data_IF_285390983685
#
_entry.id   IF_285390983685
#
_cell.length_a   1.000
_cell.length_b   1.000
_cell.length_c   1.000
_cell.angle_alpha   90.00
_cell.angle_beta   90.00
_cell.angle_gamma   90.00
#
_symmetry.space_group_name_H-M   'P 1'
#
loop_
_entity.id
_entity.type
_entity.pdbx_description
1 polymer ?
#
# COMPACT_ATOMS: atom_id res chain seq x y z
N UNK A 1 6.06 15.00 14.17
CA UNK A 1 6.21 14.25 12.97
C UNK A 1 4.70 14.74 12.35
N UNK A 2 4.75 14.64 11.09
CA UNK A 2 3.47 14.67 10.09
C UNK A 2 1.90 13.33 10.28
N UNK A 3 1.15 14.02 10.18
CA UNK A 3 -0.01 13.23 10.62
C UNK A 3 -0.73 13.68 9.91
N UNK A 4 -1.70 13.02 8.56
CA UNK A 4 -2.84 12.88 7.59
C UNK A 4 -4.57 12.98 8.66
N UNK A 5 -5.35 13.71 8.54
CA UNK A 5 -6.28 13.42 9.24
C UNK A 5 -7.70 12.51 8.27
N UNK A 6 -7.72 11.70 7.96
CA UNK A 6 -8.99 10.98 7.44
C UNK A 6 -10.24 11.73 7.62
N UNK A 7 -10.77 11.94 6.89
CA UNK A 7 -12.48 11.73 7.15
C UNK A 7 -13.51 11.47 8.42
N UNK A 8 -12.83 10.27 8.62
CA UNK A 8 -13.88 10.00 9.99
C UNK A 8 -12.98 9.56 10.86
N UNK A 9 -12.22 11.18 10.83
CA UNK A 9 -11.45 11.37 12.13
C UNK A 9 -10.37 10.49 12.53
N UNK A 10 -9.89 9.84 11.62
CA UNK A 10 -8.59 8.86 12.09
C UNK A 10 -7.21 9.61 11.50
N UNK A 11 -6.32 9.89 12.44
CA UNK A 11 -5.11 10.51 12.26
C UNK A 11 -3.85 9.26 11.88
N UNK A 12 -3.63 9.57 10.36
CA UNK A 12 -2.70 8.80 9.91
C UNK A 12 -1.24 8.96 9.87
N UNK A 13 -0.34 8.39 10.22
CA UNK A 13 1.26 8.97 9.98
C UNK A 13 1.92 8.46 9.28
N UNK A 14 2.69 9.84 8.83
CA UNK A 14 3.44 9.17 7.81
C UNK A 14 5.07 10.09 7.71
N UNK A 15 6.22 9.69 6.99
CA UNK A 15 7.48 10.31 6.63
C UNK A 15 7.62 10.51 5.63
N UNK A 16 8.65 11.73 4.93
CA UNK A 16 8.55 12.02 3.83
C UNK A 16 10.62 11.93 3.98
N UNK A 17 10.87 11.54 2.78
CA UNK A 17 12.78 11.08 2.74
C UNK A 17 12.98 11.08 1.82
N UNK A 18 14.13 11.87 1.25
CA UNK A 18 14.38 12.12 -0.26
C UNK A 18 13.80 13.31 -0.94
N UNK A 19 13.89 13.24 -2.56
CA UNK A 19 13.17 13.84 -3.23
C UNK A 19 12.93 13.13 -4.72
N UNK A 20 12.03 13.86 -5.44
CA UNK A 20 12.14 12.92 -6.70
C UNK A 20 10.34 12.87 -6.97
N UNK A 21 10.63 11.37 -7.93
CA UNK A 21 9.05 11.14 -7.96
C UNK A 21 8.58 10.89 -6.98
N UNK A 22 6.96 11.39 -6.40
CA UNK A 22 6.64 10.00 -5.44
C UNK A 22 6.42 8.97 -5.14
N UNK A 23 7.09 8.23 -3.85
CA UNK A 23 6.66 6.78 -3.84
C UNK A 23 5.93 6.52 -2.63
N UNK A 24 4.78 6.04 -2.53
CA UNK A 24 4.48 5.38 -1.63
C UNK A 24 4.93 3.78 -0.93
N UNK A 25 5.22 3.74 0.35
CA UNK A 25 5.82 2.55 0.65
C UNK A 25 4.50 2.05 1.75
N UNK A 26 4.24 0.95 1.23
CA UNK A 26 3.25 0.35 2.62
C UNK A 26 3.62 -1.08 3.16
N UNK A 27 3.86 -0.74 4.75
CA UNK A 27 3.99 -2.02 5.43
C UNK A 27 3.27 -3.34 5.38
N UNK A 28 3.19 -4.32 5.81
CA UNK A 28 2.79 -5.75 6.19
C UNK A 28 2.14 -5.46 7.49
N UNK A 29 1.25 -6.33 7.84
CA UNK A 29 0.39 -6.83 9.11
C UNK A 29 1.30 -7.01 10.74
N UNK A 30 1.52 -6.40 11.65
CA UNK A 30 2.00 -6.44 12.67
C UNK A 30 3.27 -5.77 12.44
N UNK A 31 3.81 -4.88 11.59
CA UNK A 31 4.88 -3.96 10.78
C UNK A 31 4.57 -2.54 11.24
N UNK A 32 5.74 -1.57 11.00
CA UNK A 32 5.26 -0.25 10.18
C UNK A 32 6.02 0.28 9.76
N UNK A 33 6.20 1.34 9.48
CA UNK A 33 6.58 2.19 8.60
C UNK A 33 8.76 2.10 8.56
N UNK A 34 8.80 1.90 9.79
CA UNK A 34 10.70 1.76 9.98
C UNK A 34 11.26 0.34 9.65
N UNK A 35 10.04 -0.54 9.48
CA UNK A 35 10.58 -2.05 8.46
C UNK A 35 11.34 -1.31 6.95
N UNK A 36 10.65 -0.50 6.20
CA UNK A 36 11.05 0.05 5.56
C UNK A 36 12.34 0.59 5.20
N UNK A 37 13.25 0.96 6.38
CA UNK A 37 14.11 1.71 6.78
C UNK A 37 14.76 0.82 7.21
N UNK A 38 14.78 0.10 8.12
CA UNK A 38 15.74 -1.71 8.44
C UNK A 38 15.78 -1.97 7.84
N UNK A 39 15.10 -2.81 6.71
CA UNK A 39 15.50 -3.50 5.46
C UNK A 39 16.04 -2.92 4.76
N UNK A 40 16.61 -1.71 4.51
CA UNK A 40 17.31 -0.82 3.30
C UNK A 40 16.86 -0.53 2.16
N UNK A 41 15.68 -0.40 2.29
CA UNK A 41 14.86 -0.27 1.08
C UNK A 41 14.73 1.60 0.80
N UNK A 42 14.78 2.17 2.20
CA UNK A 42 15.07 3.40 2.01
C UNK A 42 16.58 4.28 1.56
N UNK A 43 17.64 3.50 1.94
CA UNK A 43 19.01 3.81 1.75
C UNK A 43 19.43 3.66 0.15
N UNK A 44 18.21 2.90 -0.60
CA UNK A 44 18.07 2.13 -1.90
C UNK A 44 17.61 3.10 -2.77
N UNK A 45 16.43 3.90 -2.13
CA UNK A 45 15.84 4.59 -3.36
C UNK A 45 15.49 6.21 -3.18
N UNK A 46 15.94 6.28 -1.46
CA UNK A 46 15.90 7.82 -1.41
C UNK A 46 16.37 8.65 -1.88
N UNK A 47 17.65 8.06 -2.75
CA UNK A 47 18.44 9.20 -3.68
C UNK A 47 17.73 9.59 -5.42
N UNK A 48 16.46 9.02 -5.18
CA UNK A 48 15.73 8.80 -6.44
C UNK A 48 14.56 8.56 -6.62
N UNK A 49 13.82 8.91 -6.08
CA UNK A 49 12.08 8.83 -5.37
C UNK A 49 12.37 10.07 -3.99
N UNK A 50 11.16 10.45 -3.90
CA UNK A 50 10.20 11.40 -2.70
C UNK A 50 9.74 9.72 -1.91
N UNK A 51 9.90 9.17 -0.72
CA UNK A 51 9.44 8.25 -0.22
C UNK A 51 8.47 8.77 0.80
N UNK A 52 7.36 7.89 0.56
CA UNK A 52 6.18 8.30 1.68
C UNK A 52 6.12 7.11 2.24
N UNK A 53 6.51 6.86 3.48
CA UNK A 53 6.40 5.56 4.50
C UNK A 53 5.08 6.13 5.18
N UNK A 54 4.05 5.52 5.24
CA UNK A 54 3.44 5.58 5.65
C UNK A 54 2.78 4.46 6.60
N UNK A 55 2.36 4.61 7.99
CA UNK A 55 1.89 3.68 9.47
C UNK A 55 0.77 3.56 8.97
N UNK A 56 -0.08 2.62 8.57
CA UNK A 56 -1.26 1.58 8.35
C UNK A 56 -2.09 1.99 9.69
N UNK A 57 -3.35 2.45 9.44
CA UNK A 57 -4.22 2.82 10.67
C UNK A 57 -3.95 1.18 11.45
N UNK A 58 -4.13 1.29 12.85
CA UNK A 58 -3.93 0.85 13.54
C UNK A 58 -2.51 -0.17 14.08
N UNK A 59 -1.38 0.93 13.35
CA UNK A 59 -0.04 0.62 13.58
C UNK A 59 0.70 1.45 13.72
N UNK A 60 1.84 1.54 14.20
CA UNK A 60 2.81 2.58 14.46
C UNK A 60 2.06 3.67 14.93
N UNK A 61 2.60 4.82 14.91
CA UNK A 61 1.88 6.16 15.26
C UNK A 61 0.55 6.49 15.37
N UNK A 62 0.50 5.76 13.93
CA UNK A 62 -1.22 6.08 13.47
C UNK A 62 -2.27 5.84 14.79
N UNK A 63 -3.43 6.24 14.53
CA UNK A 63 -4.61 5.97 15.61
C UNK A 63 -5.40 4.59 15.04
N UNK A 64 -5.74 3.60 16.09
CA UNK A 64 -6.21 2.29 16.80
C UNK A 64 -7.85 2.12 16.68
N UNK A 65 -8.68 2.63 15.93
CA UNK A 65 -9.91 2.65 16.31
C UNK A 65 -10.23 0.81 16.51
N UNK A 66 -11.11 0.91 17.50
CA UNK A 66 -11.55 -0.04 18.00
C UNK A 66 -12.58 -1.07 17.23
N UNK A 67 -13.48 -0.10 16.09
CA UNK A 67 -14.47 -0.72 15.43
C UNK A 67 -13.81 -1.69 14.57
N UNK A 68 -14.05 -2.61 13.95
CA UNK A 68 -13.68 -3.92 12.96
C UNK A 68 -13.87 -3.38 11.62
N UNK A 69 -15.52 -2.38 11.44
CA UNK A 69 -15.22 -1.65 10.15
C UNK A 69 -14.37 -0.94 9.89
N UNK A 70 -13.64 0.10 10.95
CA UNK A 70 -12.74 0.76 10.56
C UNK A 70 -11.29 0.13 9.45
N UNK A 71 -11.21 -1.14 9.88
CA UNK A 71 -10.17 -1.59 8.88
C UNK A 71 -10.71 -2.65 7.89
N UNK A 72 -11.90 -2.34 7.08
CA UNK A 72 -12.20 -2.48 5.86
C UNK A 72 -11.16 -2.14 4.93
N UNK A 73 -11.13 -2.72 3.65
CA UNK A 73 -10.10 -2.54 2.04
C UNK A 73 -10.36 -0.90 2.00
N UNK A 74 -11.28 -0.55 1.72
CA UNK A 74 -11.34 0.69 1.43
C UNK A 74 -11.46 1.91 1.78
N UNK A 75 -11.36 1.49 3.56
CA UNK A 75 -11.11 2.36 4.36
C UNK A 75 -9.67 3.09 4.80
N UNK A 76 -8.77 1.83 4.40
CA UNK A 76 -7.32 1.69 4.66
C UNK A 76 -6.60 2.66 3.33
N UNK A 77 -7.54 1.76 1.74
CA UNK A 77 -7.41 2.90 0.24
C UNK A 77 -7.28 4.53 0.71
N UNK A 78 -8.50 4.73 1.20
CA UNK A 78 -8.63 6.10 2.33
C UNK A 78 -7.81 6.87 2.43
N UNK A 79 -7.38 6.06 3.51
CA UNK A 79 -5.90 6.39 3.92
C UNK A 79 -4.69 7.14 3.10
N UNK A 80 -4.42 6.62 2.43
CA UNK A 80 -3.38 6.47 1.26
C UNK A 80 -3.45 7.66 0.65
N UNK A 81 -5.32 8.26 -0.18
CA UNK A 81 -5.57 9.27 0.01
C UNK A 81 -5.34 10.47 0.63
N UNK A 82 -5.92 10.35 1.52
CA UNK A 82 -5.30 11.56 2.62
C UNK A 82 -4.03 11.70 2.98
N UNK A 83 -3.36 10.92 3.04
CA UNK A 83 -1.64 10.91 2.76
C UNK A 83 -1.06 11.74 1.71
N UNK A 84 -1.54 11.51 0.62
CA UNK A 84 -1.71 12.70 -0.67
C UNK A 84 -2.47 13.41 -0.71
N UNK A 85 -3.39 13.61 -0.88
CA UNK A 85 -3.66 15.13 -0.59
C UNK A 85 -3.13 16.18 0.54
N UNK A 86 -2.71 15.75 1.64
CA UNK A 86 -2.22 16.64 2.50
C UNK A 86 -1.01 16.97 2.37
N UNK A 87 -0.19 16.08 1.53
CA UNK A 87 0.95 16.51 0.64
C UNK A 87 0.57 17.27 -0.50
N UNK A 88 -0.59 17.82 -1.15
CA UNK A 88 -0.77 17.80 -2.38
C UNK A 88 0.08 17.07 -3.25
N UNK A 89 0.01 16.11 -3.19
CA UNK A 89 0.76 15.22 -5.15
C UNK A 89 -1.06 14.49 -5.47
N UNK A 90 -1.15 14.65 -6.67
CA UNK A 90 -2.20 14.15 -7.55
C UNK A 90 -1.87 12.67 -7.51
N UNK A 91 -0.79 12.13 -8.13
CA UNK A 91 -0.38 10.80 -8.78
C UNK A 91 0.79 10.86 -7.83
N UNK A 92 1.27 9.30 -7.68
CA UNK A 92 2.61 8.79 -6.83
C UNK A 92 2.66 7.09 -7.51
N UNK A 93 3.67 6.74 -7.17
CA UNK A 93 4.21 4.86 -7.07
C UNK A 93 3.57 4.64 -5.88
N UNK A 94 3.37 2.86 -5.85
CA UNK A 94 3.10 2.80 -4.93
C UNK A 94 4.18 1.77 -4.60
N UNK A 95 4.42 1.07 -3.70
CA UNK A 95 5.00 -0.27 -3.07
C UNK A 95 4.43 -0.50 -1.78
N UNK A 96 3.70 -1.96 -1.67
CA UNK A 96 3.12 -2.43 -0.56
C UNK A 96 3.75 -3.64 -0.45
N UNK A 97 4.09 -4.34 0.74
CA UNK A 97 4.09 -5.35 1.19
C UNK A 97 3.20 -6.50 2.02
N UNK A 98 2.21 -7.88 2.02
CA UNK A 98 1.81 -8.22 2.51
C UNK A 98 0.58 -7.76 2.82
N UNK A 99 -0.26 -6.62 3.94
CA UNK A 99 -1.18 -6.06 4.00
C UNK A 99 -1.24 -5.17 2.87
N UNK A 100 0.10 -4.60 2.78
CA UNK A 100 0.21 -3.16 2.14
C UNK A 100 0.17 -3.41 0.24
N UNK A 101 0.41 -4.91 0.18
CA UNK A 101 -0.01 -5.59 -1.19
C UNK A 101 -1.22 -5.84 -1.48
N UNK A 102 -2.14 -6.64 -0.43
CA UNK A 102 -3.57 -6.02 -0.25
C UNK A 102 -4.51 -5.02 -0.63
N UNK A 103 -3.53 -4.13 0.21
CA UNK A 103 -4.30 -2.14 -0.35
C UNK A 103 -3.89 -2.04 -1.75
N UNK A 104 -2.42 -2.60 -2.05
CA UNK A 104 -2.47 -2.04 -3.68
C UNK A 104 -3.70 -2.92 -4.32
N UNK A 105 -4.17 -3.91 -4.08
CA UNK A 105 -5.33 -4.77 -5.22
C UNK A 105 -6.48 -3.61 -4.68
N UNK A 106 -6.69 -2.80 -3.59
CA UNK A 106 -7.71 -1.92 -3.38
C UNK A 106 -7.62 -0.52 -4.01
N UNK A 107 -6.71 -0.20 -4.37
CA UNK A 107 -6.37 0.73 -5.58
C UNK A 107 -6.73 0.55 -6.50
N UNK A 108 -6.63 -0.38 -7.19
CA UNK A 108 -6.63 -0.93 -8.62
C UNK A 108 -8.45 -0.75 -8.18
N UNK A 109 -9.13 -1.01 -7.57
CA UNK A 109 -10.46 -1.06 -7.40
C UNK A 109 -11.22 0.66 -7.25
N UNK A 110 -10.51 1.17 -6.22
CA UNK A 110 -10.83 2.77 -5.70
C UNK A 110 -10.56 3.48 -6.20
N UNK A 111 -9.06 4.00 -6.47
CA UNK A 111 -8.59 4.72 -6.78
C UNK A 111 -7.68 4.82 -7.93
N UNK A 112 -7.51 3.73 -9.04
CA UNK A 112 -6.83 3.76 -10.30
C UNK A 112 -6.09 5.21 -10.70
N UNK A 113 -6.68 5.90 -10.58
CA UNK A 113 -5.85 7.24 -10.91
C UNK A 113 -5.04 8.02 -10.29
N UNK A 114 -5.48 7.43 -8.87
CA UNK A 114 -4.22 8.37 -8.07
C UNK A 114 -2.72 7.80 -7.79
N UNK A 115 -2.65 6.38 -8.41
CA UNK A 115 -0.95 5.65 -8.77
C UNK A 115 -0.62 5.34 -10.50
N UNK A 116 0.38 5.81 -10.60
CA UNK A 116 1.11 5.40 -12.09
C UNK A 116 1.05 4.20 -12.25
N UNK A 117 2.05 3.29 -11.35
CA UNK A 117 2.29 2.52 -10.79
C UNK A 117 2.26 1.18 -9.75
N UNK A 118 2.13 0.46 -9.85
CA UNK A 118 1.59 -0.60 -8.27
C UNK A 118 3.14 -1.75 -8.45
N UNK A 119 3.47 -1.38 -7.50
CA UNK A 119 4.34 -2.70 -7.22
C UNK A 119 3.96 -3.59 -5.52
N UNK A 120 3.54 -4.74 -5.66
CA UNK A 120 2.67 -5.82 -4.86
C UNK A 120 3.84 -7.44 -4.32
N UNK A 121 4.15 -6.90 -3.46
CA UNK A 121 4.64 -8.05 -2.82
C UNK A 121 3.72 -8.90 -1.62
N UNK A 122 4.42 -10.30 -1.50
CA UNK A 122 3.99 -10.99 -0.04
C UNK A 122 2.39 -11.14 -0.51
N UNK A 123 1.86 -10.90 -1.47
CA UNK A 123 0.17 -11.20 -1.67
C UNK A 123 0.21 -11.70 -3.08
N UNK A 124 -0.78 -12.77 -3.34
CA UNK A 124 -1.54 -12.79 -4.08
C UNK A 124 -3.18 -12.67 -4.56
N UNK A 125 -3.30 -12.59 -5.86
CA UNK A 125 -4.74 -11.92 -5.75
C UNK A 125 -5.73 -12.73 -5.68
N UNK A 126 -5.22 -13.99 -5.18
CA UNK A 126 -6.42 -15.40 -5.26
C UNK A 126 -6.01 -15.90 -3.81
N UNK A 127 -6.98 -15.54 -2.91
CA UNK A 127 -6.70 -16.58 -1.92
C UNK A 127 -7.77 -17.55 -1.82
N UNK A 128 -7.58 -18.33 -2.92
CA UNK A 128 -8.50 -19.54 -3.00
C UNK A 128 -7.95 -20.47 -1.79
N UNK A 129 -8.97 -21.12 -1.12
CA UNK A 129 -9.10 -22.01 0.24
C UNK A 129 -8.78 -23.13 -0.17
N UNK A 130 -7.11 -23.41 -0.96
CA UNK A 130 -6.19 -24.11 -1.45
C UNK A 130 -5.37 -25.33 -0.34
N UNK A 131 -5.07 -26.11 0.14
CA UNK A 131 -3.97 -26.62 1.05
C UNK A 131 -2.81 -27.51 0.41
N UNK A 132 -2.46 -26.73 -0.26
CA UNK A 132 -0.84 -26.94 -1.01
C UNK A 132 -0.21 -26.06 -2.37
N UNK A 133 0.90 -26.45 -2.50
CA UNK A 133 1.17 -25.88 -3.73
C UNK A 133 0.80 -25.30 -5.11
N UNK A 134 0.63 -24.31 -5.28
CA UNK A 134 0.18 -24.54 -6.78
C UNK A 134 1.27 -25.19 -8.02
N UNK A 135 0.87 -25.26 -8.89
CA UNK A 135 1.19 -25.76 -10.44
C UNK A 135 1.82 -24.94 -11.14
N UNK A 136 3.11 -24.77 -11.79
CA UNK A 136 3.90 -24.39 -12.19
C UNK A 136 3.03 -23.74 -13.61
N UNK A 137 2.18 -24.85 -14.04
CA UNK A 137 0.58 -24.44 -14.66
C UNK A 137 -0.71 -23.00 -14.45
N UNK A 138 -0.53 -23.76 -13.19
CA UNK A 138 -2.12 -22.96 -12.00
C UNK A 138 -1.04 -21.47 -11.72
N UNK A 139 -0.19 -21.40 -11.27
CA UNK A 139 0.63 -19.70 -11.07
C UNK A 139 0.59 -19.16 -12.81
N UNK A 140 1.15 -20.14 -13.71
CA UNK A 140 1.17 -18.83 -15.07
C UNK A 140 -0.29 -18.78 -15.49
N UNK A 141 -1.45 -19.54 -15.46
CA UNK A 141 -3.11 -19.20 -15.77
C UNK A 141 -3.48 -18.34 -14.43
N UNK A 142 -2.57 -17.91 -13.57
CA UNK A 142 -3.39 -16.99 -12.38
C UNK A 142 -2.49 -15.72 -13.11
N UNK A 143 -1.20 -15.94 -13.28
CA UNK A 143 -0.68 -14.67 -13.86
C UNK A 143 -1.25 -13.96 -15.42
N UNK A 144 -1.47 -14.86 -16.03
CA UNK A 144 -1.95 -14.36 -16.96
C UNK A 144 -3.57 -14.09 -16.99
N UNK A 145 -4.48 -14.79 -16.08
CA UNK A 145 -5.90 -13.60 -15.70
C UNK A 145 -5.50 -12.28 -15.23
N UNK A 146 -4.36 -12.71 -14.30
CA UNK A 146 -4.34 -11.01 -13.23
C UNK A 146 -3.96 -9.97 -14.69
N UNK A 147 -2.68 -10.09 -15.24
CA UNK A 147 -2.15 -9.07 -16.48
C UNK A 147 -3.61 -8.74 -17.06
N UNK A 148 -4.75 -9.86 -17.77
CA UNK A 148 -5.84 -9.38 -18.11
C UNK A 148 -6.32 -8.92 -17.50
N UNK A 149 -7.01 -9.00 -16.85
CA UNK A 149 -7.83 -7.95 -15.91
C UNK A 149 -7.70 -6.48 -15.44
N UNK A 150 -6.29 -6.50 -15.69
CA UNK A 150 -5.55 -5.36 -15.38
C UNK A 150 -5.32 -4.27 -16.45
N UNK A 151 -5.27 -4.86 -17.66
CA UNK A 151 -5.31 -4.50 -18.94
C UNK A 151 -6.64 -3.96 -19.82
N UNK A 152 -7.56 -4.92 -19.49
CA UNK A 152 -8.79 -4.51 -20.22
C UNK A 152 -10.09 -3.95 -19.06
N UNK A 153 -9.41 -3.15 -18.38
CA UNK A 153 -10.30 -2.21 -17.75
C UNK A 153 -9.58 -0.82 -17.60
#
# INVERSE_FOLDING_TARGET
MPFAQNPDGTNIHYELIGEGPPLVLQHGLLSDLNTWKSRGYVAALQDTFQLILIDSRGHGESDKPDQSEAYELRTRVTDLATVLNALEIDQAHYMGYSMGGWMGYGITIYMPQRFKSLIIGGFGPFRGSRSGPLTEEEKRIRWETTVNEVTTN
#
